data_IF_938629256427
#
_entry.id   IF_938629256427
#
_cell.length_a   1.000
_cell.length_b   1.000
_cell.length_c   1.000
_cell.angle_alpha   90.00
_cell.angle_beta   90.00
_cell.angle_gamma   90.00
#
_symmetry.space_group_name_H-M   'P 1'
#
loop_
_entity.id
_entity.type
_entity.pdbx_description
1 polymer ?
#
# COMPACT_ATOMS: atom_id res chain seq x y z
N UNK A 1 16.28 0.27 23.98
CA UNK A 1 16.77 0.24 23.02
C UNK A 1 16.68 -0.53 22.22
N UNK A 2 16.38 -0.15 20.89
CA UNK A 2 15.40 -1.68 19.77
C UNK A 2 16.56 -2.88 19.45
N UNK A 3 17.76 -2.56 20.01
CA UNK A 3 18.68 -3.51 19.25
C UNK A 3 18.86 -4.76 20.74
N UNK A 4 19.16 -3.85 21.61
CA UNK A 4 18.61 -5.07 23.00
C UNK A 4 17.71 -5.20 23.83
N UNK A 5 16.69 -4.40 23.71
CA UNK A 5 15.63 -5.23 24.52
C UNK A 5 14.30 -5.82 22.99
N UNK A 6 14.50 -5.36 22.11
CA UNK A 6 13.68 -5.71 20.78
C UNK A 6 14.50 -7.07 20.21
N UNK A 7 15.59 -6.66 20.62
CA UNK A 7 16.45 -8.31 19.92
C UNK A 7 16.55 -9.48 20.87
N UNK A 8 16.29 -8.86 23.02
CA UNK A 8 15.48 -10.00 23.30
C UNK A 8 14.49 -10.79 23.19
N UNK A 9 13.56 -9.74 23.28
CA UNK A 9 11.90 -9.79 22.83
C UNK A 9 11.70 -10.72 21.86
N UNK A 10 12.82 -10.34 20.29
CA UNK A 10 12.79 -11.20 19.30
C UNK A 10 12.88 -13.13 19.54
N UNK A 11 14.29 -12.82 20.07
CA UNK A 11 14.60 -14.05 20.30
C UNK A 11 13.76 -15.15 21.73
N UNK A 12 13.18 -14.40 22.34
CA UNK A 12 12.24 -14.88 23.16
C UNK A 12 11.23 -15.65 22.89
N UNK A 13 10.17 -15.24 21.30
CA UNK A 13 9.50 -15.05 20.79
C UNK A 13 9.66 -16.32 19.46
N UNK A 14 10.62 -16.22 19.40
CA UNK A 14 10.90 -17.26 17.97
C UNK A 14 11.58 -16.43 17.12
N UNK A 15 11.99 -14.98 17.12
CA UNK A 15 11.91 -13.83 16.02
C UNK A 15 13.54 -13.45 16.02
N UNK A 16 13.86 -12.94 14.99
CA UNK A 16 14.68 -12.43 15.15
C UNK A 16 14.71 -11.10 14.96
N UNK A 17 15.84 -9.88 15.44
CA UNK A 17 15.86 -8.82 15.46
C UNK A 17 16.49 -8.35 13.84
N UNK A 18 15.92 -7.21 13.09
CA UNK A 18 15.86 -7.18 12.08
C UNK A 18 16.68 -5.57 11.84
N UNK A 19 15.98 -4.71 12.51
CA UNK A 19 16.75 -2.99 11.89
C UNK A 19 15.82 -2.18 13.34
N UNK A 20 16.00 -1.06 13.68
CA UNK A 20 15.20 -0.19 13.95
C UNK A 20 14.89 0.71 13.20
N UNK A 21 13.65 0.77 13.06
CA UNK A 21 12.48 1.39 12.21
C UNK A 21 12.16 3.04 12.17
N UNK A 22 11.72 3.41 13.80
CA UNK A 22 11.96 4.93 14.24
C UNK A 22 12.41 4.80 15.92
N UNK A 23 12.61 5.97 16.19
CA UNK A 23 12.69 5.56 17.65
C UNK A 23 11.74 5.48 18.34
N UNK A 24 12.03 4.08 19.15
CA UNK A 24 11.14 3.10 19.63
C UNK A 24 10.40 2.30 19.31
N UNK A 25 10.87 1.99 17.28
CA UNK A 25 10.07 0.66 16.48
C UNK A 25 11.29 -0.04 15.84
N UNK A 26 10.57 -1.01 16.30
CA UNK A 26 11.96 -2.42 16.06
C UNK A 26 11.18 -3.07 14.99
N UNK A 27 11.91 -3.48 14.14
CA UNK A 27 11.29 -4.05 13.15
C UNK A 27 12.33 -5.76 13.58
N UNK A 28 11.15 -7.06 13.33
CA UNK A 28 11.53 -8.47 13.81
C UNK A 28 10.79 -9.08 12.42
N UNK A 29 11.11 -10.06 12.48
CA UNK A 29 10.96 -11.37 11.35
C UNK A 29 11.12 -13.00 11.98
N UNK A 30 10.47 -13.55 11.27
CA UNK A 30 10.47 -14.89 12.27
C UNK A 30 11.90 -15.30 11.88
N UNK A 31 12.39 -16.37 13.02
CA UNK A 31 13.62 -16.68 12.80
C UNK A 31 13.50 -18.67 12.07
N UNK A 32 13.81 -18.29 10.86
CA UNK A 32 13.86 -19.75 10.14
C UNK A 32 14.96 -21.16 10.93
N UNK A 33 15.45 -20.65 11.70
CA UNK A 33 16.01 -21.70 12.54
C UNK A 33 15.12 -22.09 13.99
N UNK A 34 14.48 -21.23 14.28
CA UNK A 34 13.45 -20.93 15.88
C UNK A 34 12.89 -22.37 15.56
N UNK A 35 12.85 -23.56 17.03
CA UNK A 35 12.22 -24.56 16.57
C UNK A 35 10.99 -24.21 17.00
N UNK A 36 10.17 -22.96 16.79
CA UNK A 36 8.86 -22.68 16.70
C UNK A 36 8.43 -22.41 15.31
N UNK A 37 9.34 -22.09 14.44
CA UNK A 37 9.04 -21.54 13.23
C UNK A 37 8.06 -22.32 12.65
N UNK A 38 7.95 -24.23 12.92
CA UNK A 38 7.11 -24.92 12.12
C UNK A 38 5.56 -24.31 12.39
N UNK A 39 5.92 -24.13 14.02
CA UNK A 39 4.42 -23.93 14.71
C UNK A 39 3.61 -22.49 14.69
N UNK A 40 4.68 -22.09 14.36
CA UNK A 40 4.28 -20.12 13.90
C UNK A 40 3.41 -20.24 12.49
N UNK A 41 4.23 -20.82 11.87
CA UNK A 41 3.52 -21.01 10.59
C UNK A 41 2.36 -21.42 10.41
N UNK A 42 1.72 -22.41 11.06
CA UNK A 42 0.43 -23.05 10.68
C UNK A 42 -0.61 -22.62 11.80
N UNK A 43 -0.21 -22.19 12.63
CA UNK A 43 -0.93 -21.07 13.72
C UNK A 43 -1.30 -20.08 12.59
N UNK A 44 -0.30 -19.47 11.60
CA UNK A 44 -0.70 -17.96 10.81
C UNK A 44 -1.29 -18.62 9.77
N UNK A 45 -1.19 -19.79 9.30
CA UNK A 45 -2.69 -20.24 8.34
C UNK A 45 -3.61 -20.55 9.13
N UNK A 46 -4.02 -20.99 9.74
CA UNK A 46 -4.99 -20.69 10.90
C UNK A 46 -6.08 -19.84 11.42
N UNK A 47 -5.56 -18.85 10.77
CA UNK A 47 -5.59 -17.24 11.42
C UNK A 47 -5.23 -16.49 12.70
N UNK A 48 -4.78 -17.33 13.33
CA UNK A 48 -3.67 -16.44 14.22
C UNK A 48 -2.64 -15.07 14.12
N UNK A 49 -2.91 -14.17 14.43
CA UNK A 49 -2.02 -12.76 14.51
C UNK A 49 -0.98 -13.13 15.39
N UNK A 50 0.45 -13.39 14.78
CA UNK A 50 1.62 -13.21 15.76
C UNK A 50 1.95 -12.12 16.77
N UNK A 51 1.29 -10.88 16.31
CA UNK A 51 1.41 -9.99 17.18
C UNK A 51 0.26 -9.57 18.60
N UNK A 52 -0.62 -10.63 18.45
CA UNK A 52 -1.47 -10.40 19.60
C UNK A 52 -0.28 -11.59 21.05
N UNK A 53 0.69 -12.13 20.53
CA UNK A 53 1.40 -13.11 21.68
C UNK A 53 2.54 -12.06 21.88
N UNK A 54 3.05 -11.10 21.24
CA UNK A 54 4.28 -10.19 21.14
C UNK A 54 3.74 -8.95 22.13
N UNK A 55 2.98 -8.73 21.99
CA UNK A 55 1.68 -7.83 22.32
C UNK A 55 1.74 -7.86 23.96
N UNK A 56 2.05 -8.63 24.29
CA UNK A 56 1.44 -9.51 25.85
C UNK A 56 2.94 -9.35 26.87
N UNK A 57 3.87 -9.21 26.04
CA UNK A 57 5.16 -8.71 26.59
C UNK A 57 5.26 -7.91 27.60
N UNK A 58 5.91 -7.53 28.68
CA UNK A 58 5.72 -6.40 29.61
C UNK A 58 6.44 -5.16 29.07
N UNK A 59 7.87 -5.61 27.97
CA UNK A 59 8.64 -4.37 27.53
C UNK A 59 7.87 -3.94 26.01
N UNK A 60 6.57 -4.52 25.81
CA UNK A 60 5.98 -4.20 24.66
C UNK A 60 4.80 -3.37 24.72
N UNK A 61 4.79 -1.97 24.04
CA UNK A 61 3.24 -1.22 24.19
C UNK A 61 2.56 -1.44 23.10
N UNK A 62 2.75 -2.02 21.82
CA UNK A 62 2.07 -2.34 21.14
C UNK A 62 2.99 -3.42 20.03
N UNK A 63 2.17 -4.17 19.14
CA UNK A 63 2.75 -4.91 17.98
C UNK A 63 1.81 -4.82 16.80
N UNK A 64 2.15 -4.91 15.39
CA UNK A 64 1.44 -5.29 14.14
C UNK A 64 2.38 -6.29 13.51
N UNK A 65 1.36 -7.30 12.96
CA UNK A 65 1.96 -8.06 12.06
C UNK A 65 1.92 -7.74 10.58
N UNK A 66 2.84 -7.39 9.77
CA UNK A 66 2.79 -6.75 8.22
C UNK A 66 2.67 -8.20 7.30
N UNK A 67 1.22 -7.98 6.82
CA UNK A 67 1.72 -8.35 5.25
C UNK A 67 2.01 -7.54 4.14
N UNK A 68 3.36 -8.62 3.91
CA UNK A 68 3.62 -7.82 2.47
C UNK A 68 2.48 -8.13 0.96
N UNK A 69 2.19 -6.40 0.84
CA UNK A 69 1.00 -6.65 -0.13
C UNK A 69 1.69 -6.48 -1.21
N UNK A 70 1.31 -7.54 -2.28
CA UNK A 70 1.47 -7.67 -3.78
C UNK A 70 0.96 -6.55 -4.71
N UNK A 71 1.98 -5.70 -4.93
CA UNK A 71 1.42 -4.83 -6.39
C UNK A 71 1.00 -5.87 -7.68
N UNK A 72 -0.50 -6.01 -7.94
CA UNK A 72 -0.62 -6.49 -9.55
C UNK A 72 -0.89 -5.14 -10.05
N UNK A 73 0.03 -4.89 -11.35
CA UNK A 73 0.03 -3.87 -12.08
C UNK A 73 -1.65 -4.08 -13.09
N UNK A 74 -2.89 -3.45 -12.34
CA UNK A 74 -4.03 -3.07 -12.62
C UNK A 74 -4.15 -1.94 -14.32
N UNK A 75 -4.95 -2.99 -14.77
CA UNK A 75 -4.44 -2.78 -16.32
C UNK A 75 -6.15 -1.80 -16.63
N UNK A 76 -6.61 -1.09 -16.75
CA UNK A 76 -7.49 -0.19 -17.42
C UNK A 76 -7.56 -0.24 -18.77
N UNK A 77 -8.45 -0.72 -19.66
CA UNK A 77 -8.04 -0.73 -21.07
C UNK A 77 -8.81 0.92 -21.76
N UNK A 78 -8.26 1.49 -21.64
CA UNK A 78 -8.89 2.85 -22.30
C UNK A 78 -8.30 3.00 -23.59
N UNK A 79 -9.77 3.01 -24.44
CA UNK A 79 -9.67 3.18 -26.11
C UNK A 79 -9.19 4.39 -26.51
N UNK A 80 -8.95 5.43 -26.01
CA UNK A 80 -8.35 6.64 -26.25
C UNK A 80 -6.95 6.31 -26.90
N UNK A 81 -7.14 6.79 -28.26
CA UNK A 81 -5.90 6.91 -29.04
C UNK A 81 -4.93 7.61 -28.49
N UNK A 82 -5.43 8.45 -28.12
CA UNK A 82 -4.42 9.86 -27.43
C UNK A 82 -3.93 9.25 -25.57
N UNK A 83 -4.58 8.43 -24.91
CA UNK A 83 -3.96 7.84 -23.74
C UNK A 83 -2.85 7.54 -23.57
N UNK A 84 -1.63 6.90 -24.40
CA UNK A 84 -0.25 7.07 -23.89
C UNK A 84 0.42 7.93 -23.78
N UNK A 85 -0.62 9.91 -24.62
CA UNK A 85 0.34 10.32 -24.46
C UNK A 85 -0.47 11.97 -23.18
N UNK A 86 -1.44 11.23 -22.45
CA UNK A 86 -1.83 12.16 -20.84
C UNK A 86 -0.55 11.88 -19.86
N UNK A 87 -0.03 12.42 -20.38
CA UNK A 87 1.34 11.94 -18.68
C UNK A 87 0.54 12.57 -17.88
N UNK A 88 0.28 13.57 -17.36
CA UNK A 88 -0.36 13.78 -16.59
C UNK A 88 -1.54 12.60 -15.84
N UNK A 89 -2.27 11.97 -16.22
CA UNK A 89 -2.94 10.83 -15.70
C UNK A 89 -2.21 9.35 -15.66
N UNK A 90 -1.16 9.19 -16.29
CA UNK A 90 -0.65 7.74 -16.41
C UNK A 90 0.92 7.77 -15.81
N UNK A 91 1.04 7.36 -14.44
CA UNK A 91 2.58 6.57 -14.22
C UNK A 91 3.42 6.05 -15.79
N UNK A 92 4.41 6.69 -15.99
CA UNK A 92 5.06 6.36 -17.45
C UNK A 92 6.68 5.80 -16.43
N UNK A 93 6.73 4.23 -16.41
CA UNK A 93 7.59 3.64 -15.77
C UNK A 93 8.91 4.44 -16.31
N UNK A 94 9.52 5.34 -17.52
CA UNK A 94 10.34 5.82 -18.39
C UNK A 94 10.70 6.89 -17.92
N UNK A 95 9.60 7.52 -16.86
CA UNK A 95 9.68 9.06 -16.75
C UNK A 95 9.20 8.88 -15.15
N UNK A 96 9.69 8.02 -14.42
CA UNK A 96 9.26 7.94 -12.96
C UNK A 96 9.35 9.16 -11.96
N UNK A 97 10.26 10.10 -12.45
CA UNK A 97 10.53 11.65 -11.72
C UNK A 97 9.55 12.55 -12.10
N UNK A 98 8.92 12.41 -13.46
CA UNK A 98 7.91 13.55 -13.74
C UNK A 98 6.75 13.24 -13.01
N UNK A 99 6.13 14.72 -12.13
CA UNK A 99 4.75 14.36 -11.55
C UNK A 99 3.34 13.74 -12.52
N UNK A 100 3.17 13.36 -11.75
CA UNK A 100 1.53 12.75 -12.33
C UNK A 100 0.75 12.84 -11.26
N UNK A 101 -0.96 12.82 -11.62
CA UNK A 101 -1.62 13.05 -10.41
C UNK A 101 -2.40 11.76 -10.13
N UNK A 102 -1.34 11.04 -10.14
CA UNK A 102 -1.97 9.63 -9.42
C UNK A 102 -3.62 8.99 -9.33
N UNK A 103 -3.82 9.27 -10.30
CA UNK A 103 -5.42 9.04 -10.52
C UNK A 103 -5.87 7.74 -10.80
N UNK A 104 -5.47 6.78 -11.65
CA UNK A 104 -5.90 5.55 -11.80
C UNK A 104 -6.69 4.78 -10.77
N UNK A 105 -5.45 5.00 -9.82
CA UNK A 105 -5.94 4.14 -7.92
C UNK A 105 -7.36 4.63 -7.62
N UNK A 106 -8.09 5.48 -8.43
CA UNK A 106 -9.20 6.25 -7.91
C UNK A 106 -10.33 5.55 -8.16
N UNK A 107 -9.81 5.79 -9.72
CA UNK A 107 -10.80 5.52 -10.79
C UNK A 107 -10.94 3.15 -10.47
N UNK A 108 -10.02 2.70 -10.55
CA UNK A 108 -10.12 1.75 -10.49
C UNK A 108 -10.90 0.99 -8.95
N UNK A 109 -10.81 2.04 -8.05
CA UNK A 109 -11.72 2.10 -6.86
C UNK A 109 -13.53 2.37 -7.58
N UNK A 110 -13.82 2.88 -8.56
CA UNK A 110 -14.53 3.19 -8.99
C UNK A 110 -15.55 5.19 -9.17
N UNK A 111 -14.23 5.49 -8.05
CA UNK A 111 -14.11 6.83 -8.10
C UNK A 111 -13.92 7.96 -9.52
N UNK A 112 -15.05 8.20 -10.25
CA UNK A 112 -14.98 8.68 -11.27
C UNK A 112 -15.26 10.08 -11.81
N UNK A 113 -16.03 10.78 -10.32
CA UNK A 113 -16.75 11.74 -10.46
C UNK A 113 -18.29 11.90 -10.64
N UNK A 114 -18.60 11.17 -11.00
CA UNK A 114 -19.72 10.71 -11.35
C UNK A 114 -21.16 11.39 -10.35
N UNK A 115 -21.86 12.05 -10.65
CA UNK A 115 -22.61 12.90 -9.93
C UNK A 115 -22.15 14.34 -9.19
N UNK A 116 -21.01 14.27 -9.65
CA UNK A 116 -20.48 15.98 -9.05
C UNK A 116 -20.32 16.92 -10.46
N UNK A 117 -20.89 17.72 -10.62
CA UNK A 117 -21.30 19.06 -11.67
C UNK A 117 -20.22 19.80 -11.43
N UNK A 118 -19.48 20.45 -12.48
CA UNK A 118 -18.03 21.15 -12.85
C UNK A 118 -18.40 22.72 -13.32
N UNK A 119 -18.02 23.71 -13.12
CA UNK A 119 -18.31 25.14 -13.84
C UNK A 119 -16.97 25.84 -14.17
N UNK A 120 -16.62 25.98 -15.78
CA UNK A 120 -15.45 26.45 -15.89
C UNK A 120 -16.14 27.90 -15.71
N UNK A 121 -15.15 29.00 -16.11
CA UNK A 121 -15.32 30.38 -16.27
C UNK A 121 -13.85 30.70 -16.99
N UNK A 122 -14.71 30.59 -18.07
CA UNK A 122 -13.48 30.55 -19.56
C UNK A 122 -14.35 31.49 -20.65
N UNK A 123 -13.49 31.27 -21.54
CA UNK A 123 -14.14 32.41 -22.90
C UNK A 123 -15.14 31.40 -23.68
N UNK A 124 -15.31 29.84 -23.30
CA UNK A 124 -16.29 29.34 -24.12
C UNK A 124 -16.22 27.69 -23.84
N UNK A 125 -17.00 27.56 -24.46
CA UNK A 125 -16.75 25.79 -24.44
C UNK A 125 -17.55 24.79 -25.31
N UNK A 126 -17.25 24.63 -26.51
CA UNK A 126 -17.78 23.69 -27.36
C UNK A 126 -18.18 22.63 -26.86
N UNK A 127 -19.74 22.78 -26.12
CA UNK A 127 -20.54 21.83 -25.93
C UNK A 127 -21.12 20.32 -26.73
N UNK A 128 -20.79 20.27 -28.28
CA UNK A 128 -21.22 19.18 -28.78
C UNK A 128 -20.09 18.44 -29.50
N UNK A 129 -19.13 18.96 -28.85
CA UNK A 129 -17.50 17.86 -29.47
C UNK A 129 -18.08 16.59 -28.74
N UNK A 130 -17.73 15.61 -29.84
CA UNK A 130 -17.92 13.84 -29.43
C UNK A 130 -17.27 13.53 -27.79
N UNK A 131 -15.95 14.67 -27.47
CA UNK A 131 -15.61 14.41 -26.40
C UNK A 131 -15.95 14.71 -24.73
N UNK A 132 -17.12 15.65 -25.32
CA UNK A 132 -17.51 16.59 -24.18
C UNK A 132 -18.94 15.97 -24.11
N UNK A 133 -20.05 15.70 -25.20
CA UNK A 133 -21.14 15.98 -25.14
C UNK A 133 -22.17 15.25 -24.11
N UNK A 134 -21.50 13.98 -24.38
CA UNK A 134 -21.97 12.86 -23.19
C UNK A 134 -22.34 13.58 -21.50
N UNK A 135 -21.26 14.68 -21.31
CA UNK A 135 -20.70 15.24 -19.90
C UNK A 135 -21.06 16.38 -19.76
N UNK A 136 -21.71 17.02 -20.90
CA UNK A 136 -22.61 18.44 -20.53
C UNK A 136 -23.87 18.01 -20.33
#
# INVERSE_FOLDING_TARGET
>A
DCETVGGRIAHEHGYRYVRQIFDGFCEIEEDPLSVNHRRHRRAIQQGFNPADIISKDEDVEWAEYQIPKTRRKREFLFNDPQWNSMWYLIRHSQTPHLPDLNVTGAWEMGYTGRGQVVTFLDDGLEYDHPDLQENY
#
